data_IF_695657312447
#
_entry.id   IF_695657312447
#
_cell.length_a   1.000
_cell.length_b   1.000
_cell.length_c   1.000
_cell.angle_alpha   90.00
_cell.angle_beta   90.00
_cell.angle_gamma   90.00
#
_symmetry.space_group_name_H-M   'P 1'
#
loop_
_entity.id
_entity.type
_entity.pdbx_description
1 polymer ?
#
# COMPACT_ATOMS: atom_id res chain seq x y z
N UNK A 1 -27.84 -57.84 -12.23
CA UNK A 1 -28.51 -56.45 -11.86
C UNK A 1 -28.03 -55.44 -12.27
N UNK A 2 -28.83 -55.06 -13.76
CA UNK A 2 -28.81 -54.04 -14.50
C UNK A 2 -28.08 -52.68 -13.99
N UNK A 3 -27.44 -51.86 -14.21
CA UNK A 3 -26.50 -51.03 -14.86
C UNK A 3 -27.67 -49.95 -14.69
N UNK A 4 -27.87 -49.14 -13.46
CA UNK A 4 -28.54 -47.57 -13.30
C UNK A 4 -27.97 -46.63 -14.00
N UNK A 5 -28.22 -46.37 -15.25
CA UNK A 5 -27.89 -45.52 -16.60
C UNK A 5 -28.41 -44.84 -15.67
N UNK A 6 -27.02 -43.42 -15.37
CA UNK A 6 -26.85 -42.02 -15.37
C UNK A 6 -27.47 -41.31 -15.88
N UNK A 7 -28.95 -41.28 -16.31
CA UNK A 7 -29.82 -40.43 -17.15
C UNK A 7 -28.74 -38.95 -17.06
N UNK A 8 -28.51 -37.92 -18.22
CA UNK A 8 -28.09 -37.45 -18.96
C UNK A 8 -29.09 -36.03 -18.32
N UNK A 9 -28.51 -34.66 -17.78
CA UNK A 9 -29.00 -33.70 -17.36
C UNK A 9 -29.38 -32.66 -18.46
N UNK A 10 -30.61 -32.27 -18.81
CA UNK A 10 -30.90 -31.45 -19.93
C UNK A 10 -30.80 -30.08 -19.44
N UNK A 11 -30.41 -29.22 -19.77
CA UNK A 11 -29.40 -27.82 -19.65
C UNK A 11 -30.20 -27.25 -20.79
N UNK A 12 -31.05 -25.79 -20.41
CA UNK A 12 -31.56 -24.78 -21.46
C UNK A 12 -30.51 -23.77 -21.64
N UNK A 13 -30.08 -23.17 -22.92
CA UNK A 13 -29.22 -22.22 -23.04
C UNK A 13 -29.97 -20.93 -23.67
N UNK A 14 -30.21 -19.93 -23.10
CA UNK A 14 -30.54 -18.62 -23.84
C UNK A 14 -29.82 -17.76 -24.74
N UNK A 15 -29.19 -17.70 -25.55
CA UNK A 15 -28.44 -17.18 -26.63
C UNK A 15 -29.32 -15.77 -27.33
N UNK A 16 -28.65 -14.49 -27.66
CA UNK A 16 -29.91 -13.83 -28.61
C UNK A 16 -30.42 -14.41 -29.51
N UNK A 17 -30.20 -15.92 -30.40
CA UNK A 17 -30.97 -16.42 -31.49
C UNK A 17 -32.35 -17.18 -31.06
N UNK A 18 -32.35 -17.09 -29.55
CA UNK A 18 -33.31 -17.94 -28.76
C UNK A 18 -33.00 -19.17 -27.74
N UNK A 19 -33.34 -20.11 -27.59
CA UNK A 19 -33.33 -21.22 -26.58
C UNK A 19 -33.12 -22.28 -27.18
N UNK A 20 -31.82 -23.23 -26.45
CA UNK A 20 -31.58 -24.33 -27.52
C UNK A 20 -31.39 -25.41 -25.71
N UNK A 21 -31.52 -26.24 -26.21
CA UNK A 21 -31.41 -27.42 -25.16
C UNK A 21 -29.99 -27.97 -25.36
N UNK A 22 -29.76 -28.56 -24.39
CA UNK A 22 -28.46 -29.08 -24.16
C UNK A 22 -28.54 -30.72 -23.11
N UNK A 23 -28.52 -31.87 -24.04
CA UNK A 23 -28.58 -32.81 -23.17
C UNK A 23 -26.90 -33.26 -22.98
N UNK A 24 -26.08 -33.21 -21.60
CA UNK A 24 -24.97 -33.56 -20.96
C UNK A 24 -25.12 -34.11 -19.64
N UNK A 25 -24.31 -34.89 -19.13
CA UNK A 25 -24.00 -35.69 -18.18
C UNK A 25 -23.48 -35.21 -16.95
N UNK A 26 -24.24 -35.09 -16.03
CA UNK A 26 -23.79 -34.52 -14.66
C UNK A 26 -23.06 -34.93 -14.21
N UNK A 27 -22.01 -35.87 -14.48
CA UNK A 27 -20.21 -35.89 -14.25
C UNK A 27 -19.42 -35.69 -15.26
N UNK A 28 -20.20 -35.01 -16.52
CA UNK A 28 -18.98 -34.46 -17.29
C UNK A 28 -18.54 -32.90 -16.62
N UNK A 29 -17.50 -32.26 -17.47
CA UNK A 29 -17.18 -30.95 -16.55
C UNK A 29 -17.87 -29.67 -17.49
N UNK A 30 -17.49 -28.50 -16.84
CA UNK A 30 -17.58 -27.23 -17.03
C UNK A 30 -17.19 -27.21 -18.90
N UNK A 31 -15.98 -27.95 -18.75
CA UNK A 31 -15.09 -26.99 -20.20
C UNK A 31 -16.24 -28.26 -21.23
N UNK A 32 -16.61 -29.33 -21.48
CA UNK A 32 -16.97 -30.15 -21.94
C UNK A 32 -18.93 -29.83 -22.42
N UNK A 33 -19.27 -29.16 -21.34
CA UNK A 33 -20.41 -28.01 -21.76
C UNK A 33 -20.26 -27.35 -22.50
N UNK A 34 -18.92 -25.90 -22.47
CA UNK A 34 -18.96 -25.34 -23.47
C UNK A 34 -18.12 -25.64 -24.62
N UNK A 35 -17.45 -26.55 -24.94
CA UNK A 35 -17.67 -27.20 -26.11
C UNK A 35 -18.90 -27.64 -26.76
N UNK A 36 -19.75 -28.36 -26.04
CA UNK A 36 -20.86 -28.86 -26.51
C UNK A 36 -22.08 -27.69 -27.14
N UNK A 37 -21.87 -26.34 -26.39
CA UNK A 37 -22.62 -25.04 -26.36
C UNK A 37 -22.32 -24.68 -27.77
N UNK A 38 -20.92 -24.63 -28.03
CA UNK A 38 -20.18 -24.09 -29.41
C UNK A 38 -20.34 -24.83 -30.57
N UNK A 39 -20.60 -26.78 -29.92
CA UNK A 39 -21.17 -26.98 -31.57
C UNK A 39 -22.43 -26.83 -31.62
N UNK A 40 -23.45 -26.73 -30.64
CA UNK A 40 -24.83 -26.52 -31.21
C UNK A 40 -25.44 -25.36 -31.36
N UNK A 41 -24.75 -24.11 -31.20
CA UNK A 41 -24.71 -22.70 -31.32
C UNK A 41 -23.95 -22.40 -32.54
N UNK A 42 -22.56 -22.96 -33.40
CA UNK A 42 -21.90 -22.18 -33.66
C UNK A 42 -21.16 -20.96 -33.26
N UNK A 43 -20.55 -20.93 -32.06
CA UNK A 43 -20.86 -19.45 -31.50
C UNK A 43 -19.43 -19.18 -30.91
N UNK A 44 -18.44 -18.53 -31.46
CA UNK A 44 -16.77 -18.51 -30.74
C UNK A 44 -17.06 -17.45 -30.14
N UNK A 45 -16.47 -17.20 -28.63
CA UNK A 45 -15.88 -16.31 -27.98
C UNK A 45 -17.29 -15.65 -27.10
N UNK A 46 -17.64 -17.16 -26.03
CA UNK A 46 -19.22 -16.29 -25.33
C UNK A 46 -18.49 -16.78 -23.70
N UNK A 47 -19.49 -16.52 -23.21
CA UNK A 47 -19.15 -16.47 -21.91
C UNK A 47 -20.86 -17.41 -21.28
N UNK A 48 -20.88 -18.32 -20.80
CA UNK A 48 -22.29 -18.79 -19.94
C UNK A 48 -22.36 -18.57 -18.20
N UNK A 49 -24.05 -17.95 -18.13
CA UNK A 49 -23.72 -17.20 -16.89
C UNK A 49 -25.35 -18.30 -16.46
N UNK A 50 -25.47 -18.52 -14.85
CA UNK A 50 -26.51 -18.81 -14.50
C UNK A 50 -27.87 -17.41 -14.03
N UNK A 51 -27.57 -16.32 -14.29
CA UNK A 51 -28.55 -15.19 -14.45
C UNK A 51 -28.85 -14.45 -15.62
N UNK A 52 -29.69 -13.95 -15.77
CA UNK A 52 -29.99 -12.74 -16.74
C UNK A 52 -29.39 -11.61 -17.05
N UNK A 53 -28.77 -11.26 -15.74
CA UNK A 53 -27.80 -10.11 -15.68
C UNK A 53 -26.66 -10.14 -15.55
N UNK A 54 -26.22 -11.75 -15.77
CA UNK A 54 -24.96 -12.18 -16.51
C UNK A 54 -24.45 -11.91 -15.44
N UNK A 55 -24.72 -11.93 -13.99
CA UNK A 55 -23.74 -11.39 -12.75
C UNK A 55 -23.34 -13.18 -11.78
N UNK A 56 -23.28 -14.28 -12.40
CA UNK A 56 -22.64 -15.20 -12.12
C UNK A 56 -21.96 -16.28 -13.37
N UNK A 57 -20.60 -16.43 -14.06
CA UNK A 57 -20.22 -16.17 -14.71
C UNK A 57 -19.63 -18.07 -14.59
N UNK A 58 -19.96 -18.84 -15.54
CA UNK A 58 -19.52 -20.29 -15.18
C UNK A 58 -18.74 -20.56 -16.28
N UNK A 59 -17.45 -20.64 -15.35
CA UNK A 59 -16.19 -20.51 -15.99
C UNK A 59 -15.81 -21.80 -16.71
N UNK A 60 -15.20 -22.32 -18.05
CA UNK A 60 -14.83 -23.18 -18.45
C UNK A 60 -13.96 -23.83 -17.91
N UNK A 61 -13.84 -24.83 -16.95
CA UNK A 61 -13.03 -25.33 -15.79
C UNK A 61 -13.09 -26.57 -16.20
N UNK A 62 -12.12 -27.61 -15.99
CA UNK A 62 -12.19 -28.93 -16.20
C UNK A 62 -12.21 -29.93 -14.75
N UNK A 63 -12.00 -29.51 -13.49
CA UNK A 63 -12.22 -29.54 -12.38
C UNK A 63 -13.72 -29.73 -11.85
N UNK A 64 -14.52 -29.10 -11.88
CA UNK A 64 -16.00 -28.54 -11.39
C UNK A 64 -17.06 -29.77 -12.74
N UNK A 65 -17.82 -30.61 -12.47
CA UNK A 65 -18.91 -31.46 -12.37
C UNK A 65 -20.03 -30.75 -12.62
N UNK A 66 -20.58 -30.90 -13.86
CA UNK A 66 -22.25 -29.90 -14.44
C UNK A 66 -23.25 -30.23 -13.28
N UNK A 67 -23.17 -31.17 -12.86
CA UNK A 67 -24.29 -31.59 -11.98
C UNK A 67 -24.03 -31.27 -10.44
N UNK A 68 -22.99 -30.63 -10.14
CA UNK A 68 -22.39 -29.98 -9.06
C UNK A 68 -23.22 -28.95 -8.84
N UNK A 69 -23.60 -28.10 -9.84
CA UNK A 69 -23.74 -26.12 -10.01
C UNK A 69 -25.28 -26.50 -10.90
N UNK A 70 -25.62 -26.83 -11.55
CA UNK A 70 -26.28 -27.30 -12.69
C UNK A 70 -27.32 -28.09 -12.57
N UNK A 71 -28.80 -28.72 -12.43
CA UNK A 71 -29.98 -29.24 -12.40
C UNK A 71 -30.24 -29.31 -13.82
N UNK A 72 -31.13 -30.38 -13.52
CA UNK A 72 -32.05 -30.54 -14.49
C UNK A 72 -33.39 -29.66 -14.81
N UNK A 73 -32.89 -29.34 -16.28
CA UNK A 73 -34.00 -28.05 -16.63
C UNK A 73 -33.15 -26.64 -16.49
N UNK A 74 -32.83 -26.50 -15.69
CA UNK A 74 -31.38 -25.23 -15.39
C UNK A 74 -31.58 -24.27 -16.84
N UNK A 75 -31.84 -23.03 -16.26
CA UNK A 75 -31.71 -22.21 -17.80
C UNK A 75 -30.43 -21.24 -17.39
N UNK A 76 -29.56 -21.31 -18.43
CA UNK A 76 -28.26 -20.75 -18.71
C UNK A 76 -28.55 -19.44 -19.72
N UNK A 77 -28.00 -18.61 -19.98
CA UNK A 77 -27.60 -17.40 -20.46
C UNK A 77 -26.31 -17.19 -21.27
N UNK A 78 -26.08 -16.94 -22.24
CA UNK A 78 -24.88 -16.87 -23.14
C UNK A 78 -25.17 -15.46 -23.41
N UNK A 79 -23.65 -14.77 -23.06
CA UNK A 79 -23.37 -13.44 -23.68
C UNK A 79 -22.28 -13.56 -24.68
N UNK A 80 -21.77 -12.90 -25.77
CA UNK A 80 -21.19 -12.75 -26.63
C UNK A 80 -20.14 -12.20 -26.07
N UNK A 81 -18.85 -12.43 -26.19
CA UNK A 81 -17.50 -11.66 -25.48
C UNK A 81 -16.69 -10.81 -26.75
N UNK A 82 -16.76 -9.85 -27.31
CA UNK A 82 -16.29 -9.65 -28.90
C UNK A 82 -14.41 -9.71 -28.20
N UNK A 83 -13.86 -10.62 -28.77
CA UNK A 83 -12.59 -10.73 -28.57
C UNK A 83 -12.10 -11.99 -29.73
N UNK A 84 -11.35 -12.26 -30.70
CA UNK A 84 -11.47 -13.83 -31.08
C UNK A 84 -10.45 -14.41 -30.15
N UNK A 85 -10.60 -15.74 -29.86
CA UNK A 85 -10.18 -16.85 -30.30
C UNK A 85 -8.44 -16.92 -29.78
N UNK A 86 -7.91 -17.05 -28.59
CA UNK A 86 -6.59 -17.46 -28.11
C UNK A 86 -7.34 -18.55 -26.60
N UNK A 87 -6.65 -20.22 -27.37
CA UNK A 87 -6.71 -21.31 -26.38
C UNK A 87 -6.13 -20.72 -25.70
N UNK A 88 -6.59 -20.91 -24.10
CA UNK A 88 -5.69 -21.00 -23.06
C UNK A 88 -5.66 -22.08 -22.33
N UNK A 89 -4.28 -23.00 -23.12
CA UNK A 89 -3.77 -23.80 -22.40
C UNK A 89 -2.09 -23.28 -21.91
N UNK A 90 -1.84 -23.13 -21.13
CA UNK A 90 -0.84 -23.26 -19.81
C UNK A 90 0.67 -23.07 -20.70
N UNK A 91 1.36 -21.99 -20.26
CA UNK A 91 2.98 -21.96 -19.93
C UNK A 91 3.59 -21.00 -20.06
N UNK A 92 3.86 -20.09 -18.98
CA UNK A 92 5.50 -19.19 -18.99
C UNK A 92 5.65 -18.03 -19.41
N UNK A 93 5.78 -16.68 -18.83
CA UNK A 93 6.92 -15.66 -18.91
C UNK A 93 6.83 -14.63 -19.41
N UNK A 94 6.70 -13.35 -18.62
CA UNK A 94 6.77 -11.89 -18.63
C UNK A 94 6.97 -11.31 -20.52
N UNK A 95 6.06 -10.62 -20.73
CA UNK A 95 6.37 -9.16 -19.36
C UNK A 95 5.45 -7.87 -19.80
N UNK A 96 5.30 -7.27 -18.58
CA UNK A 96 4.45 -6.23 -18.36
C UNK A 96 3.57 -4.74 -18.39
N UNK A 97 3.14 -4.33 -17.69
CA UNK A 97 2.22 -3.15 -17.43
C UNK A 97 0.68 -3.38 -17.41
N UNK A 98 0.02 -3.11 -16.05
CA UNK A 98 -0.84 -2.59 -15.79
C UNK A 98 -2.21 -2.48 -15.83
N UNK A 99 -3.05 -3.28 -15.16
CA UNK A 99 -4.21 -2.48 -13.82
C UNK A 99 -5.07 -3.24 -12.94
N UNK A 100 -5.41 -2.21 -11.61
CA UNK A 100 -6.06 -2.11 -10.69
C UNK A 100 -7.11 -2.50 -11.25
N UNK A 101 -8.39 -3.09 -10.82
CA UNK A 101 -9.89 -3.30 -10.13
C UNK A 101 -10.38 -2.10 -9.65
N UNK A 102 -10.02 -1.16 -10.15
CA UNK A 102 -11.56 0.23 -10.14
C UNK A 102 -13.33 -0.56 -10.04
N UNK A 103 -13.71 -0.74 -8.81
CA UNK A 103 -15.01 -1.13 -8.67
C UNK A 103 -15.38 0.13 -7.82
N UNK A 104 -16.78 0.63 -8.73
CA UNK A 104 -16.89 1.87 -8.30
C UNK A 104 -18.94 1.16 -8.47
N UNK A 105 -19.29 0.90 -6.97
CA UNK A 105 -20.88 0.82 -6.80
C UNK A 105 -21.46 -0.63 -7.36
N UNK A 106 -22.80 -1.39 -6.81
CA UNK A 106 -23.30 -1.42 -5.74
C UNK A 106 -23.42 -2.29 -4.38
N UNK A 107 -22.66 -2.49 -3.87
CA UNK A 107 -22.62 -3.38 -3.02
C UNK A 107 -23.47 -3.39 -1.23
N UNK A 108 -24.24 -3.21 -0.57
CA UNK A 108 -25.19 -3.89 0.48
C UNK A 108 -24.64 -5.22 0.47
N UNK A 109 -23.46 -5.81 0.35
CA UNK A 109 -22.67 -7.29 1.15
C UNK A 109 -21.93 -7.59 1.21
N UNK A 110 -21.85 -8.13 2.56
CA UNK A 110 -20.61 -8.03 3.67
C UNK A 110 -19.53 -7.47 4.31
N UNK A 111 -19.13 -7.28 5.62
CA UNK A 111 -17.69 -6.35 6.07
C UNK A 111 -16.86 -7.05 4.95
N UNK A 112 -16.10 -6.40 4.20
CA UNK A 112 -14.64 -6.60 3.80
C UNK A 112 -14.07 -6.03 5.28
N UNK A 113 -13.44 -8.10 5.99
CA UNK A 113 -12.97 -7.89 7.38
C UNK A 113 -11.47 -7.76 6.60
N UNK A 114 -11.15 -6.31 7.11
CA UNK A 114 -9.32 -6.04 7.04
C UNK A 114 -8.51 -6.64 8.50
N UNK A 115 -8.02 -7.37 8.19
CA UNK A 115 -6.60 -7.95 8.99
C UNK A 115 -5.67 -7.02 8.87
N UNK A 116 -5.80 -6.25 10.40
CA UNK A 116 -4.38 -5.32 10.24
C UNK A 116 -3.42 -6.17 10.90
N UNK A 117 -2.53 -5.73 10.76
CA UNK A 117 -1.29 -6.19 11.63
C UNK A 117 -1.50 -6.14 13.30
N UNK A 118 -0.58 -7.47 13.90
CA UNK A 118 -0.73 -7.35 15.38
C UNK A 118 -0.73 -6.40 16.14
N UNK A 119 1.03 -5.86 16.10
CA UNK A 119 1.07 -4.20 16.80
C UNK A 119 -0.49 -3.43 16.87
N UNK A 120 -1.27 -3.43 15.53
CA UNK A 120 -2.12 -2.22 15.41
C UNK A 120 -4.05 -3.21 16.33
N UNK A 121 -3.68 -4.77 16.00
CA UNK A 121 -4.85 -4.80 16.99
C UNK A 121 -4.84 -4.85 18.46
N UNK A 122 -2.96 -4.96 19.10
CA UNK A 122 -2.85 -4.53 20.37
C UNK A 122 -3.58 -2.93 20.50
N UNK A 123 -2.67 -2.19 19.93
CA UNK A 123 -2.60 -0.51 20.12
C UNK A 123 -4.44 0.04 20.05
N UNK A 124 -5.38 -0.36 19.01
CA UNK A 124 -6.77 -0.67 19.08
C UNK A 124 -7.01 -0.96 20.72
N UNK A 125 -6.79 -1.47 21.14
CA UNK A 125 -7.38 -1.70 22.58
C UNK A 125 -7.00 -1.12 23.68
N UNK A 126 -5.65 -0.82 23.67
CA UNK A 126 -5.11 0.17 24.37
C UNK A 126 -5.76 1.45 24.85
N UNK A 127 -6.23 2.33 25.94
CA UNK A 127 -7.05 3.55 26.20
C UNK A 127 -5.97 4.31 25.84
N UNK A 128 -4.40 4.45 25.63
CA UNK A 128 -3.61 5.47 25.65
C UNK A 128 -3.60 7.07 26.43
N UNK A 129 -4.08 6.66 27.07
CA UNK A 129 -4.41 8.09 28.21
C UNK A 129 -2.55 7.99 29.19
N UNK A 130 -2.47 9.60 28.88
CA UNK A 130 -1.09 9.87 29.17
C UNK A 130 -1.89 10.33 30.48
N UNK A 131 -0.66 9.64 31.46
CA UNK A 131 -1.46 9.26 32.98
C UNK A 131 -0.64 10.23 33.98
N UNK A 132 -1.35 11.28 34.74
CA UNK A 132 -0.40 13.00 34.87
C UNK A 132 -0.55 12.37 36.50
N UNK A 133 0.75 12.74 36.95
CA UNK A 133 0.84 12.88 38.76
C UNK A 133 -0.09 13.97 39.26
N UNK A 134 -0.30 13.51 40.52
CA UNK A 134 -0.98 14.76 41.40
C UNK A 134 -0.13 16.69 40.95
N UNK A 135 -0.72 17.48 40.64
CA UNK A 135 0.07 18.64 41.20
C UNK A 135 -0.34 19.45 41.97
N UNK A 136 1.03 19.06 42.91
CA UNK A 136 0.87 19.91 44.24
C UNK A 136 0.69 21.10 44.67
N UNK A 137 0.06 21.70 43.66
CA UNK A 137 -0.14 23.76 43.44
C UNK A 137 -1.64 23.67 43.54
N UNK A 138 -1.87 23.01 42.54
CA UNK A 138 -3.01 22.96 41.60
C UNK A 138 -4.03 22.05 42.15
N UNK A 139 -4.11 21.14 42.48
CA UNK A 139 -4.90 19.78 43.00
C UNK A 139 -5.35 19.58 44.29
N UNK A 140 -6.01 20.48 44.61
CA UNK A 140 -6.72 20.91 45.44
C UNK A 140 -8.06 19.75 46.09
N UNK A 141 -7.66 18.68 46.04
CA UNK A 141 -8.48 17.30 46.83
C UNK A 141 -8.14 16.30 47.60
N UNK A 142 -8.52 15.59 47.60
CA UNK A 142 -7.58 14.38 48.35
C UNK A 142 -7.32 13.15 47.73
N UNK A 143 -6.60 12.52 47.91
CA UNK A 143 -5.78 11.52 47.44
C UNK A 143 -6.53 10.78 46.27
N UNK A 144 -7.84 10.35 46.48
CA UNK A 144 -8.81 9.69 45.53
C UNK A 144 -9.69 10.77 45.13
N UNK A 145 -9.94 12.01 44.44
CA UNK A 145 -10.18 12.84 44.07
C UNK A 145 -9.29 12.96 43.03
N UNK A 146 -10.30 13.47 41.74
CA UNK A 146 -9.63 13.71 40.29
C UNK A 146 -9.68 15.25 40.12
N UNK A 147 -9.02 16.32 39.60
CA UNK A 147 -9.36 17.43 39.10
C UNK A 147 -8.89 17.12 37.38
N UNK A 148 -8.84 18.81 36.97
CA UNK A 148 -8.53 18.83 35.41
C UNK A 148 -6.74 18.92 35.53
N UNK A 149 -6.55 18.79 36.51
CA UNK A 149 -4.92 18.99 36.54
C UNK A 149 -4.07 17.63 36.73
N UNK A 150 -4.89 16.71 37.12
CA UNK A 150 -4.07 15.45 37.54
C UNK A 150 -4.90 14.35 36.41
N UNK A 151 -6.26 14.70 36.25
CA UNK A 151 -6.99 13.68 35.49
C UNK A 151 -6.06 12.99 34.01
N UNK A 152 -6.07 11.76 33.42
CA UNK A 152 -5.72 11.98 32.63
C UNK A 152 -5.42 12.50 31.18
N UNK A 153 -4.70 12.81 30.52
CA UNK A 153 -4.76 13.13 28.92
C UNK A 153 -4.87 12.46 27.86
N UNK A 154 -5.42 12.96 26.86
CA UNK A 154 -5.59 11.95 25.48
C UNK A 154 -4.46 12.10 24.94
N UNK A 155 -4.01 10.93 24.23
CA UNK A 155 -2.58 10.97 23.69
C UNK A 155 -2.48 11.87 22.64
N UNK A 156 -3.38 12.91 21.79
CA UNK A 156 -2.97 13.79 20.75
C UNK A 156 -2.81 15.36 21.48
N UNK A 157 -2.84 15.09 22.77
CA UNK A 157 -2.91 17.04 23.48
C UNK A 157 -1.24 17.29 23.32
N UNK A 158 -1.99 18.50 22.73
CA UNK A 158 -0.63 18.81 21.74
C UNK A 158 0.57 20.02 23.01
N UNK A 159 -0.16 19.96 24.27
CA UNK A 159 0.95 20.83 25.01
C UNK A 159 2.28 19.66 25.63
N UNK A 160 1.49 18.70 26.05
CA UNK A 160 2.20 17.35 26.16
C UNK A 160 3.45 16.86 24.94
N UNK A 161 2.87 16.59 24.08
CA UNK A 161 3.46 16.45 22.88
C UNK A 161 5.13 17.30 22.68
N UNK A 162 4.93 19.12 22.84
CA UNK A 162 5.96 20.33 22.64
C UNK A 162 6.72 20.00 24.04
N UNK A 163 6.18 19.75 25.14
CA UNK A 163 7.33 19.67 26.13
C UNK A 163 8.12 18.46 25.77
N UNK A 164 7.19 17.46 25.33
CA UNK A 164 8.34 16.11 24.85
C UNK A 164 9.05 16.05 24.13
N UNK A 165 8.81 16.96 22.80
CA UNK A 165 9.81 16.85 21.77
C UNK A 165 9.48 16.49 20.72
N UNK A 166 7.64 15.48 20.40
CA UNK A 166 7.53 14.96 19.56
C UNK A 166 6.50 15.72 18.67
N UNK A 167 7.29 15.52 17.29
CA UNK A 167 6.90 16.45 16.20
C UNK A 167 5.94 15.79 15.72
N UNK A 168 5.62 15.04 15.54
CA UNK A 168 4.27 14.42 14.85
C UNK A 168 3.28 13.55 16.04
N UNK A 169 2.34 13.27 15.78
CA UNK A 169 0.80 12.15 16.28
C UNK A 169 1.42 10.81 16.23
N UNK A 170 1.65 9.48 16.55
CA UNK A 170 1.66 8.15 16.22
C UNK A 170 0.25 8.32 15.31
N UNK A 171 0.12 7.30 14.53
CA UNK A 171 -1.17 6.81 13.41
C UNK A 171 -2.20 6.53 14.34
N UNK A 172 -1.81 5.65 15.04
CA UNK A 172 -2.74 5.79 16.04
C UNK A 172 -3.36 6.81 17.31
N UNK A 173 -2.32 7.45 17.50
CA UNK A 173 -2.94 8.59 18.12
C UNK A 173 -3.91 9.95 17.44
N UNK A 174 -3.61 9.88 16.34
CA UNK A 174 -4.08 10.58 14.81
C UNK A 174 -5.69 10.21 14.37
N UNK A 175 -5.93 8.86 14.23
CA UNK A 175 -7.21 7.90 14.26
C UNK A 175 -8.25 8.33 15.67
N UNK A 176 -7.59 8.39 16.69
CA UNK A 176 -8.32 9.04 18.13
C UNK A 176 -8.46 10.15 17.89
N UNK A 177 -7.75 11.44 17.59
CA UNK A 177 -8.19 12.61 17.14
C UNK A 177 -9.17 12.77 16.58
N UNK A 178 -9.27 11.94 15.39
CA UNK A 178 -10.45 11.82 14.35
C UNK A 178 -11.41 11.49 14.58
N UNK A 179 -11.77 10.69 15.55
CA UNK A 179 -12.70 9.30 16.18
C UNK A 179 -13.26 9.91 17.24
N UNK A 180 -12.78 10.76 17.79
CA UNK A 180 -13.07 11.58 19.42
C UNK A 180 -14.34 12.43 19.60
N UNK A 181 -14.96 12.80 18.39
CA UNK A 181 -16.08 13.59 18.85
C UNK A 181 -17.31 12.68 18.91
N UNK A 182 -18.31 13.64 18.32
CA UNK A 182 -19.39 12.99 18.78
C UNK A 182 -20.22 11.63 17.95
N UNK A 183 -20.07 11.81 17.18
CA UNK A 183 -20.04 10.58 15.96
C UNK A 183 -19.38 9.49 16.40
N UNK A 184 -18.40 9.91 17.39
CA UNK A 184 -17.59 8.66 17.92
C UNK A 184 -16.07 7.97 16.32
N UNK A 185 -16.34 8.71 15.43
CA UNK A 185 -15.86 8.30 14.22
C UNK A 185 -16.56 7.50 13.14
N UNK A 186 -17.99 7.55 13.08
CA UNK A 186 -19.06 6.95 11.96
C UNK A 186 -18.67 7.61 10.44
N UNK A 187 -18.24 8.18 10.40
CA UNK A 187 -18.05 9.05 9.25
C UNK A 187 -16.63 9.34 8.93
N UNK A 188 -15.35 9.28 10.03
CA UNK A 188 -14.19 8.98 9.28
C UNK A 188 -14.10 8.29 8.25
N UNK A 189 -13.72 8.71 7.01
CA UNK A 189 -13.09 7.61 6.22
C UNK A 189 -11.99 7.77 6.40
N UNK A 190 -11.01 7.11 5.79
CA UNK A 190 -9.08 7.28 5.73
C UNK A 190 -9.17 6.87 4.28
N UNK A 191 -9.19 7.79 3.44
CA UNK A 191 -9.45 7.39 1.95
C UNK A 191 -7.57 8.41 1.11
N UNK A 192 -7.06 7.41 0.35
CA UNK A 192 -5.81 7.88 -0.15
C UNK A 192 -6.11 9.14 -1.23
N UNK A 193 -5.36 9.88 -1.39
CA UNK A 193 -5.22 11.11 -2.39
C UNK A 193 -5.46 10.39 -3.47
N UNK A 194 -6.44 10.77 -4.84
CA UNK A 194 -6.35 10.27 -5.82
C UNK A 194 -6.23 11.27 -6.96
N UNK A 195 -4.96 10.93 -7.86
CA UNK A 195 -4.13 12.57 -8.55
C UNK A 195 -5.41 12.00 -10.15
N UNK A 196 -5.71 10.83 -10.48
CA UNK A 196 -6.48 10.36 -11.93
C UNK A 196 -7.74 11.00 -11.87
N UNK A 197 -8.17 11.47 -13.36
CA UNK A 197 -9.59 10.89 -14.04
C UNK A 197 -10.49 10.05 -13.26
N UNK A 198 -11.92 10.53 -12.25
CA UNK A 198 -12.51 9.29 -12.32
C UNK A 198 -13.24 8.47 -13.58
N UNK A 199 -12.61 7.22 -13.35
CA UNK A 199 -13.01 5.89 -14.63
C UNK A 199 -15.01 6.44 -14.93
N UNK A 200 -15.45 6.03 -15.78
CA UNK A 200 -16.68 5.80 -16.52
C UNK A 200 -18.12 7.03 -16.10
N UNK A 201 -17.14 8.64 -16.16
CA UNK A 201 -17.78 9.58 -16.54
C UNK A 201 -18.91 9.14 -17.86
N UNK A 202 -20.34 9.56 -17.19
CA UNK A 202 -20.93 9.39 -18.58
C UNK A 202 -21.77 10.52 -19.38
N UNK A 203 -21.10 11.99 -18.98
CA UNK A 203 -21.78 13.61 -19.52
C UNK A 203 -20.99 13.68 -20.34
N UNK A 204 -19.83 13.31 -20.94
CA UNK A 204 -18.27 13.43 -21.58
C UNK A 204 -17.81 12.48 -22.31
N UNK A 205 -17.21 12.55 -23.39
CA UNK A 205 -16.49 11.34 -23.94
C UNK A 205 -14.94 10.94 -23.07
N UNK A 206 -14.10 10.23 -23.28
CA UNK A 206 -12.98 9.85 -22.33
C UNK A 206 -12.23 10.55 -22.22
N UNK A 207 -11.08 11.00 -21.54
CA UNK A 207 -10.04 11.66 -22.10
C UNK A 207 -9.16 11.50 -23.03
N UNK A 208 -8.62 12.22 -23.61
CA UNK A 208 -8.38 13.48 -23.98
C UNK A 208 -9.54 14.39 -23.88
N UNK A 209 -10.83 13.42 -24.96
CA UNK A 209 -11.51 14.30 -25.65
C UNK A 209 -12.81 15.30 -24.56
N UNK A 210 -12.97 14.71 -23.57
CA UNK A 210 -13.61 15.58 -22.37
C UNK A 210 -12.98 15.42 -21.15
N UNK A 211 -13.71 16.11 -20.36
CA UNK A 211 -13.11 16.07 -19.17
C UNK A 211 -14.79 17.36 -18.02
N UNK A 212 -15.14 16.86 -17.02
CA UNK A 212 -15.90 17.67 -16.45
C UNK A 212 -15.75 17.71 -14.66
N UNK A 213 -16.16 19.03 -14.24
CA UNK A 213 -15.91 18.61 -12.28
C UNK A 213 -16.36 17.27 -11.58
N UNK A 214 -16.72 16.34 -12.33
CA UNK A 214 -17.33 15.20 -11.29
C UNK A 214 -15.85 14.31 -11.17
N UNK A 215 -15.81 13.90 -12.78
CA UNK A 215 -14.26 12.96 -12.97
C UNK A 215 -13.02 13.61 -12.57
N UNK A 216 -12.59 15.44 -12.56
CA UNK A 216 -11.71 15.56 -12.80
C UNK A 216 -11.09 15.06 -10.90
N UNK A 217 -9.84 15.17 -10.51
CA UNK A 217 -9.33 14.76 -9.43
C UNK A 217 -8.95 16.35 -9.06
N UNK A 218 -9.72 16.50 -8.12
CA UNK A 218 -9.24 17.95 -7.16
C UNK A 218 -7.79 18.78 -7.55
N UNK A 219 -7.45 19.45 -7.33
CA UNK A 219 -6.10 20.15 -7.16
C UNK A 219 -5.55 19.84 -5.32
N UNK A 220 -4.41 19.52 -5.40
CA UNK A 220 -3.55 19.10 -4.69
C UNK A 220 -2.55 19.87 -3.90
N UNK A 221 -3.24 20.72 -2.53
CA UNK A 221 -2.36 21.04 -1.34
C UNK A 221 -1.57 20.62 -0.48
N UNK A 222 -0.28 20.89 -0.99
CA UNK A 222 0.87 19.90 0.24
C UNK A 222 0.88 20.36 1.19
N UNK A 223 0.32 19.98 2.47
CA UNK A 223 0.45 20.19 3.21
C UNK A 223 1.41 19.17 4.02
N UNK A 224 1.58 19.96 5.29
CA UNK A 224 2.68 19.15 6.61
C UNK A 224 2.07 17.99 7.36
N UNK A 225 2.36 16.70 7.00
CA UNK A 225 1.10 15.63 7.50
C UNK A 225 1.74 15.40 9.59
N UNK A 226 0.56 15.58 9.92
CA UNK A 226 0.76 15.78 11.42
C UNK A 226 0.86 14.58 11.90
N UNK A 227 0.92 13.31 11.05
CA UNK A 227 1.36 11.87 12.03
C UNK A 227 2.13 11.30 11.15
N UNK A 228 2.17 9.96 11.65
CA UNK A 228 3.28 9.22 10.97
C UNK A 228 2.93 7.66 11.58
N UNK A 229 2.81 6.94 10.28
CA UNK A 229 2.91 5.09 10.34
C UNK A 229 3.62 4.64 11.58
N UNK A 230 5.18 5.14 11.55
CA UNK A 230 6.14 4.60 12.42
C UNK A 230 6.88 5.48 12.88
N UNK A 231 7.27 5.62 14.37
CA UNK A 231 7.92 6.54 15.28
C UNK A 231 9.30 6.85 15.60
N UNK A 232 9.78 5.28 15.49
CA UNK A 232 11.06 4.69 15.58
C UNK A 232 11.47 3.62 14.75
N UNK A 233 12.67 3.57 14.67
CA UNK A 233 13.11 2.97 13.91
C UNK A 233 14.59 2.36 14.61
N UNK A 234 14.71 1.05 15.21
CA UNK A 234 15.62 0.57 15.80
C UNK A 234 16.11 -0.67 15.17
N UNK A 235 17.49 -0.90 15.48
CA UNK A 235 18.45 -1.95 14.72
C UNK A 235 18.19 -2.54 16.42
N UNK A 236 18.32 -4.62 16.16
CA UNK A 236 18.42 -4.94 17.50
C UNK A 236 19.94 -5.11 18.17
N UNK A 237 20.94 -4.73 17.29
CA UNK A 237 22.16 -4.80 17.59
C UNK A 237 23.16 -4.26 16.31
N UNK A 238 24.29 -3.07 17.18
CA UNK A 238 25.22 -2.63 16.23
C UNK A 238 25.42 -3.15 15.29
N UNK A 239 25.89 -4.38 15.25
CA UNK A 239 26.71 -5.42 14.25
C UNK A 239 25.67 -5.26 12.99
N UNK A 240 24.53 -5.41 12.71
CA UNK A 240 24.18 -5.30 11.86
C UNK A 240 24.56 -4.30 10.92
N UNK A 241 24.42 -3.35 11.43
CA UNK A 241 24.89 -1.98 10.22
C UNK A 241 26.19 -1.89 10.95
N UNK A 242 26.93 -2.26 11.34
CA UNK A 242 28.55 -2.45 10.93
C UNK A 242 28.68 -3.04 9.54
N UNK A 243 28.20 -4.75 9.85
CA UNK A 243 28.25 -5.30 8.72
C UNK A 243 28.05 -5.03 7.25
N UNK A 244 27.03 -3.70 7.07
CA UNK A 244 26.54 -3.16 6.18
C UNK A 244 27.38 -2.43 5.64
N UNK A 245 27.61 -1.48 6.43
CA UNK A 245 29.05 -0.33 6.26
C UNK A 245 30.02 -0.65 5.89
N UNK A 246 30.89 -1.63 6.21
CA UNK A 246 31.58 -2.54 5.29
C UNK A 246 32.34 -2.39 4.35
N UNK A 247 31.14 -2.49 3.44
CA UNK A 247 30.75 -2.21 2.07
C UNK A 247 31.47 -1.48 1.51
N UNK A 248 30.95 -0.25 2.24
CA UNK A 248 31.29 1.24 1.70
C UNK A 248 32.81 1.46 2.70
N UNK A 249 33.01 0.89 3.17
CA UNK A 249 34.88 1.39 4.10
C UNK A 249 35.47 0.40 2.74
N UNK A 250 34.95 -0.62 2.28
CA UNK A 250 36.33 -1.50 1.87
C UNK A 250 36.18 -1.00 0.23
N UNK A 251 34.88 -0.19 -0.41
CA UNK A 251 35.12 0.11 -1.70
C UNK A 251 34.82 1.24 -2.06
N UNK A 252 34.38 2.22 -0.90
CA UNK A 252 34.23 3.77 -1.38
C UNK A 252 32.66 3.93 -1.89
N UNK A 253 32.25 2.84 -2.50
CA UNK A 253 30.96 2.71 -3.11
C UNK A 253 29.91 2.78 -2.37
N UNK A 254 28.41 3.20 -2.85
CA UNK A 254 27.20 3.67 -2.39
C UNK A 254 26.28 2.05 -1.77
N UNK A 255 25.90 2.26 -0.46
CA UNK A 255 25.29 0.72 -0.80
C UNK A 255 24.01 1.04 -0.32
N UNK A 256 22.57 0.24 -0.65
CA UNK A 256 21.08 -0.11 0.14
C UNK A 256 20.96 -1.36 0.43
N UNK A 257 20.08 -1.57 0.99
CA UNK A 257 19.08 -3.18 1.52
C UNK A 257 17.73 -3.03 2.12
N UNK A 258 16.94 -4.12 1.87
CA UNK A 258 15.98 -4.20 3.00
C UNK A 258 16.32 -4.43 4.08
N UNK A 259 15.35 -3.61 5.10
CA UNK A 259 15.62 -3.87 6.76
C UNK A 259 14.45 -5.08 6.68
N UNK A 260 14.63 -6.70 7.50
CA UNK A 260 13.71 -6.95 7.71
C UNK A 260 13.44 -6.74 9.44
N UNK A 261 12.63 -7.26 10.07
CA UNK A 261 11.86 -7.13 10.96
C UNK A 261 10.83 -7.16 11.31
N UNK A 262 10.64 -6.75 12.77
CA UNK A 262 8.52 -5.93 13.15
C UNK A 262 8.63 -5.32 13.41
N UNK A 263 6.91 -4.99 13.48
CA UNK A 263 6.50 -3.66 14.17
C UNK A 263 6.28 -4.23 15.98
N UNK A 264 7.15 -3.58 16.86
CA UNK A 264 6.54 -3.48 18.01
C UNK A 264 5.56 -1.89 18.43
N UNK A 265 5.20 -2.37 19.56
CA UNK A 265 5.01 -0.91 20.38
C UNK A 265 5.70 -0.32 20.77
N UNK A 266 5.52 1.33 20.31
CA UNK A 266 6.65 1.96 20.86
C UNK A 266 6.08 2.62 22.62
N UNK A 267 6.49 2.85 23.40
CA UNK A 267 6.12 3.55 24.86
C UNK A 267 6.43 4.94 24.75
N UNK A 268 8.04 5.18 23.87
CA UNK A 268 8.19 6.88 24.18
C UNK A 268 7.28 7.99 23.64
N UNK A 269 6.10 7.46 22.81
CA UNK A 269 5.27 8.10 22.19
C UNK A 269 3.76 7.67 22.45
N UNK A 270 3.02 8.26 22.57
CA UNK A 270 1.47 7.95 22.91
C UNK A 270 0.83 7.25 21.73
N UNK A 271 0.80 5.61 22.18
CA UNK A 271 0.11 4.60 20.51
C UNK A 271 1.00 4.48 19.90
N UNK A 272 2.41 4.72 20.00
CA UNK A 272 3.83 5.00 18.78
C UNK A 272 4.08 3.44 18.69
N UNK A 273 4.31 3.31 17.22
CA UNK A 273 4.45 2.12 16.73
C UNK A 273 5.98 2.24 16.45
N UNK A 274 7.20 1.11 16.84
CA UNK A 274 8.48 0.82 16.56
C UNK A 274 8.58 -0.36 15.67
N UNK A 275 9.75 0.35 14.31
CA UNK A 275 10.30 -0.80 13.77
C UNK A 275 11.55 -0.96 13.83
N UNK A 276 11.73 -2.48 14.57
CA UNK A 276 12.28 -3.21 15.04
C UNK A 276 13.28 -3.94 13.90
N UNK A 277 14.35 -3.73 13.71
CA UNK A 277 14.97 -4.33 12.34
C UNK A 277 16.20 -5.70 13.12
N UNK A 278 16.02 -6.65 12.53
CA UNK A 278 16.67 -7.58 12.81
C UNK A 278 17.94 -7.85 11.66
N UNK A 279 17.63 -7.70 10.47
CA UNK A 279 18.51 -7.92 9.14
C UNK A 279 18.26 -6.81 8.31
N UNK A 280 19.81 -6.61 8.10
CA UNK A 280 19.36 -5.95 6.43
C UNK A 280 20.00 -6.99 5.18
N UNK A 281 19.15 -7.06 4.28
CA UNK A 281 19.47 -7.75 2.79
C UNK A 281 19.51 -7.14 1.83
N UNK A 282 20.82 -7.32 1.47
CA UNK A 282 21.34 -6.31 0.00
C UNK A 282 21.02 -7.00 -1.35
N UNK A 283 20.31 -6.17 -1.82
CA UNK A 283 19.58 -7.41 -3.11
C UNK A 283 20.83 -7.13 -4.32
N UNK A 284 20.63 -7.85 -5.16
CA UNK A 284 21.73 -7.18 -6.20
C UNK A 284 21.51 -5.88 -7.12
N UNK A 285 22.60 -4.91 -6.69
CA UNK A 285 22.84 -3.63 -7.49
C UNK A 285 23.99 -3.06 -8.05
N UNK A 286 24.07 -2.36 -9.04
CA UNK A 286 25.25 -1.60 -9.15
C UNK A 286 25.21 -0.42 -8.75
N UNK A 287 26.65 -0.41 -7.74
CA UNK A 287 26.85 0.86 -6.94
C UNK A 287 28.21 1.63 -7.43
N UNK A 288 28.28 2.70 -7.58
CA UNK A 288 29.51 3.71 -7.48
C UNK A 288 29.30 4.60 -6.66
N UNK A 289 30.45 5.63 -6.37
CA UNK A 289 30.29 6.41 -5.46
C UNK A 289 29.17 7.52 -5.06
N UNK A 290 28.44 7.54 -5.94
CA UNK A 290 27.56 8.71 -6.16
C UNK A 290 25.93 8.24 -6.71
N UNK A 291 25.93 6.72 -7.14
CA UNK A 291 24.79 6.33 -7.78
C UNK A 291 24.56 4.88 -6.97
N UNK A 292 23.41 4.33 -6.67
CA UNK A 292 22.90 2.89 -6.34
C UNK A 292 21.83 2.56 -8.02
N UNK A 293 22.00 1.58 -8.38
CA UNK A 293 20.76 1.08 -9.41
C UNK A 293 20.74 0.04 -9.03
N UNK A 294 19.16 -0.64 -8.63
CA UNK A 294 18.60 -1.52 -8.11
C UNK A 294 18.74 -2.72 -9.57
N UNK A 295 19.04 -3.76 -9.52
CA UNK A 295 18.62 -4.87 -10.39
C UNK A 295 17.59 -5.97 -10.03
N UNK A 296 17.43 -6.80 -10.82
CA UNK A 296 16.34 -7.73 -10.26
C UNK A 296 16.89 -8.95 -9.95
N UNK A 297 15.96 -8.96 -8.86
CA UNK A 297 16.33 -10.18 -7.77
C UNK A 297 15.91 -11.48 -7.83
N UNK A 298 16.02 -12.02 -8.57
CA UNK A 298 15.90 -14.27 -8.71
C UNK A 298 15.53 -14.32 -7.31
N UNK A 299 16.46 -14.28 -6.21
CA UNK A 299 15.98 -15.02 -4.63
C UNK A 299 15.17 -14.20 -4.03
N UNK A 300 14.67 -13.20 -4.41
CA UNK A 300 13.47 -12.09 -3.24
C UNK A 300 12.78 -13.45 -2.52
N UNK A 301 11.82 -14.13 -3.75
CA UNK A 301 10.79 -15.02 -3.12
C UNK A 301 11.33 -16.05 -1.74
N UNK A 302 12.42 -16.28 -2.24
CA UNK A 302 13.37 -17.15 -1.39
C UNK A 302 13.84 -16.75 0.31
N UNK A 303 14.29 -15.19 0.04
CA UNK A 303 14.00 -14.48 0.90
C UNK A 303 12.75 -14.13 1.68
N UNK A 304 11.92 -13.66 1.11
CA UNK A 304 10.25 -13.40 1.76
C UNK A 304 10.10 -14.90 2.77
N UNK A 305 10.36 -16.25 2.28
CA UNK A 305 9.42 -17.68 2.65
C UNK A 305 10.71 -17.31 3.63
N UNK A 306 11.76 -17.34 3.97
CA UNK A 306 13.06 -17.41 5.06
C UNK A 306 12.66 -16.20 6.16
N UNK A 307 12.22 -14.92 5.65
CA UNK A 307 11.44 -14.01 6.23
C UNK A 307 10.43 -14.39 7.35
N UNK A 308 9.38 -14.64 6.45
CA UNK A 308 8.13 -15.03 7.24
C UNK A 308 8.57 -16.64 7.73
N UNK A 309 9.30 -17.61 7.64
CA UNK A 309 9.65 -18.85 8.43
C UNK A 309 10.05 -18.50 10.31
N UNK A 310 11.01 -17.04 9.75
CA UNK A 310 11.63 -16.46 10.79
C UNK A 310 10.74 -15.85 11.47
N UNK A 311 8.99 -14.78 11.21
CA UNK A 311 8.43 -14.32 11.58
C UNK A 311 8.23 -12.65 11.80
N UNK A 312 9.56 -12.32 10.31
CA UNK A 312 9.91 -11.23 9.90
C UNK A 312 9.57 -10.84 8.66
N UNK A 313 9.26 -9.63 8.64
CA UNK A 313 8.90 -8.66 6.92
C UNK A 313 9.57 -8.00 6.96
N UNK A 314 9.43 -7.53 5.35
CA UNK A 314 10.42 -6.24 5.02
C UNK A 314 9.59 -4.91 5.78
N UNK A 315 10.21 -4.30 6.45
CA UNK A 315 9.59 -3.14 7.35
C UNK A 315 10.15 -1.67 6.74
N UNK A 316 11.50 -1.95 6.08
CA UNK A 316 11.65 -0.35 5.52
C UNK A 316 12.76 -1.08 3.82
N UNK A 317 13.57 0.59 4.24
CA UNK A 317 14.80 -0.30 3.12
C UNK A 317 15.56 1.27 3.91
N UNK A 318 17.10 0.66 3.63
CA UNK A 318 18.15 1.35 4.22
C UNK A 318 19.40 2.17 3.13
N UNK A 319 19.62 3.09 2.57
CA UNK A 319 20.46 3.51 1.86
C UNK A 319 22.11 4.47 2.76
N UNK A 320 23.10 4.41 1.83
CA UNK A 320 23.97 5.35 2.01
C UNK A 320 24.67 6.35 1.40
N UNK A 321 24.48 7.45 1.93
CA UNK A 321 25.43 8.83 1.08
C UNK A 321 26.34 9.36 1.68
N UNK A 322 27.74 8.74 1.94
CA UNK A 322 29.04 8.65 2.74
C UNK A 322 29.78 9.06 1.80
N UNK A 323 30.44 10.54 1.68
CA UNK A 323 31.92 10.90 1.33
C UNK A 323 33.21 11.22 2.35
N UNK A 324 33.82 10.05 2.20
CA UNK A 324 34.98 10.40 3.14
C UNK A 324 35.88 11.82 3.41
N UNK A 325 36.16 12.89 4.58
CA UNK A 325 36.53 14.01 4.30
C UNK A 325 37.93 13.74 4.91
N UNK A 326 38.46 12.91 6.41
CA UNK A 326 39.75 13.12 6.31
C UNK A 326 39.95 11.86 6.74
N UNK A 327 40.57 10.31 6.00
CA UNK A 327 40.75 9.20 6.08
C UNK A 327 41.51 8.74 6.98
N UNK A 328 42.48 9.91 7.71
CA UNK A 328 43.11 9.54 8.93
C UNK A 328 42.88 9.52 10.21
N UNK A 329 41.41 10.37 10.40
CA UNK A 329 40.76 10.77 11.69
C UNK A 329 39.48 9.94 11.59
N UNK A 330 39.19 9.03 10.39
CA UNK A 330 38.14 8.34 10.19
C UNK A 330 36.85 8.88 10.14
N UNK A 331 37.10 10.34 9.33
CA UNK A 331 35.86 11.33 9.80
C UNK A 331 35.06 11.45 8.08
N UNK A 332 34.03 11.80 8.11
CA UNK A 332 33.14 11.77 6.79
C UNK A 332 32.50 13.11 6.56
N UNK A 333 31.89 13.89 5.58
CA UNK A 333 31.50 14.73 5.00
C UNK A 333 29.68 14.93 5.27
N UNK A 334 29.69 15.98 5.96
CA UNK A 334 27.90 16.75 6.28
C UNK A 334 27.43 16.86 4.93
N UNK A 335 27.17 16.09 3.94
CA UNK A 335 26.33 16.63 2.87
C UNK A 335 24.83 16.58 2.97
N UNK A 336 24.37 16.78 3.87
CA UNK A 336 22.88 16.26 4.34
C UNK A 336 22.51 18.05 5.66
N UNK A 337 21.68 19.12 5.49
CA UNK A 337 21.22 19.69 6.33
C UNK A 337 20.45 20.94 5.90
N UNK A 338 20.64 21.82 6.64
CA UNK A 338 19.21 22.92 6.31
C UNK A 338 19.69 23.60 5.18
N UNK A 339 21.11 23.91 5.00
CA UNK A 339 21.78 24.76 4.10
C UNK A 339 21.74 24.28 2.79
N UNK A 340 21.40 22.24 2.68
CA UNK A 340 21.72 21.90 1.50
C UNK A 340 19.98 21.03 0.76
N UNK A 341 20.16 19.66 1.53
CA UNK A 341 18.61 18.85 1.36
C UNK A 341 18.61 17.47 2.78
N UNK A 342 18.00 17.06 2.96
CA UNK A 342 17.58 16.06 3.68
C UNK A 342 17.43 14.93 3.35
N UNK A 343 16.44 14.93 2.09
CA UNK A 343 16.10 13.51 1.14
C UNK A 343 15.90 14.57 -0.46
N UNK A 344 16.36 13.56 -1.27
CA UNK A 344 16.59 14.32 -2.51
C UNK A 344 14.96 13.76 -3.13
N UNK A 345 14.97 14.50 -3.77
CA UNK A 345 13.40 13.96 -5.21
C UNK A 345 13.35 12.66 -5.78
N UNK A 346 14.79 12.10 -6.14
CA UNK A 346 14.66 10.88 -6.34
C UNK A 346 14.29 9.72 -5.29
N UNK A 347 15.27 10.41 -4.27
CA UNK A 347 14.56 9.18 -3.09
C UNK A 347 13.49 9.25 -2.65
N UNK A 348 12.98 10.56 -2.60
CA UNK A 348 11.40 10.70 -1.99
C UNK A 348 10.74 9.72 -3.28
N UNK A 349 10.49 10.22 -4.12
CA UNK A 349 9.85 9.14 -5.27
C UNK A 349 10.37 7.92 -5.23
N UNK A 350 11.55 7.01 -4.43
CA UNK A 350 11.85 5.80 -4.74
C UNK A 350 11.13 5.27 -3.08
N UNK A 351 11.35 6.48 -2.23
CA UNK A 351 10.52 6.06 -0.34
C UNK A 351 9.16 5.94 -1.04
N UNK A 352 8.82 6.77 -2.17
CA UNK A 352 7.21 6.53 -1.57
C UNK A 352 6.81 5.42 -2.93
N UNK A 353 7.10 5.19 -4.18
CA UNK A 353 7.22 4.03 -4.79
C UNK A 353 7.45 2.66 -3.79
N UNK A 354 8.12 2.44 -2.78
CA UNK A 354 8.57 1.48 -2.04
C UNK A 354 7.41 1.44 -0.75
N UNK A 355 7.09 2.77 -0.06
CA UNK A 355 5.61 3.04 0.29
C UNK A 355 4.43 2.29 -0.24
N UNK A 356 4.18 2.08 -1.71
CA UNK A 356 2.69 2.19 -2.39
C UNK A 356 3.05 0.62 -2.75
N UNK A 357 3.97 -0.04 -2.80
CA UNK A 357 4.12 -1.40 -2.46
C UNK A 357 3.94 -2.56 -1.05
N UNK A 358 4.08 -1.76 -0.33
CA UNK A 358 3.82 -2.00 1.37
C UNK A 358 3.05 -1.35 2.13
N UNK A 359 1.45 -1.48 1.49
CA UNK A 359 0.46 -0.72 2.33
C UNK A 359 -0.18 -1.02 3.68
N UNK A 360 -0.40 -0.37 4.14
CA UNK A 360 -0.91 -0.52 5.66
C UNK A 360 -2.16 -0.96 5.50
N UNK A 361 -2.94 -2.50 6.13
CA UNK A 361 -3.99 -2.62 6.51
C UNK A 361 -4.93 -1.82 7.22
N UNK A 362 -5.81 -1.07 6.94
CA UNK A 362 -6.28 0.00 7.93
C UNK A 362 -7.95 -0.34 7.35
N UNK A 363 -9.10 -0.77 8.99
CA UNK A 363 -10.17 -0.93 8.90
C UNK A 363 -11.15 -0.41 8.48
N UNK A 364 -10.34 1.13 8.59
CA UNK A 364 -10.96 2.60 8.59
C UNK A 364 -10.79 3.31 6.87
N UNK A 365 -10.52 2.65 6.29
CA UNK A 365 -10.02 2.85 5.03
C UNK A 365 -11.31 2.45 3.83
N UNK A 366 -12.07 2.71 3.28
CA UNK A 366 -12.87 2.62 1.96
C UNK A 366 -11.74 1.10 1.01
N UNK A 367 -11.25 1.02 1.14
CA UNK A 367 -10.31 0.08 0.35
C UNK A 367 -9.80 -1.10 1.11
N UNK A 368 -9.61 -0.69 2.32
CA UNK A 368 -8.87 -1.81 3.18
C UNK A 368 -7.23 -0.99 3.47
N UNK A 369 -6.62 0.21 3.17
CA UNK A 369 -5.65 0.21 3.42
C UNK A 369 -5.06 1.99 3.47
N UNK A 370 -4.14 2.29 4.04
CA UNK A 370 -4.31 3.68 4.33
C UNK A 370 -2.79 4.14 4.75
N UNK A 371 -1.70 4.96 3.64
CA UNK A 371 -0.41 5.18 3.80
C UNK A 371 0.03 3.74 4.06
N UNK A 372 1.38 3.68 4.65
CA UNK A 372 2.35 2.68 4.40
C UNK A 372 3.13 2.63 6.29
N UNK A 373 3.43 1.73 6.35
CA UNK A 373 4.59 1.45 7.58
C UNK A 373 6.01 1.78 7.33
N UNK A 374 6.54 1.05 6.14
CA UNK A 374 7.21 1.06 5.30
C UNK A 374 8.63 2.44 5.80
N UNK A 375 9.68 2.57 6.51
CA UNK A 375 10.31 3.05 6.93
C UNK A 375 11.76 3.77 6.24
N UNK A 376 12.49 4.86 5.83
CA UNK A 376 13.15 4.96 4.82
C UNK A 376 14.87 5.46 6.01
N UNK A 377 15.77 4.72 5.71
CA UNK A 377 16.70 5.24 6.74
C UNK A 377 17.96 5.80 5.27
N UNK A 378 18.16 6.86 6.11
CA UNK A 378 19.72 7.03 5.30
C UNK A 378 21.02 7.28 6.39
N UNK A 379 22.21 7.01 5.65
CA UNK A 379 23.28 6.63 6.82
C UNK A 379 24.01 8.18 5.93
N UNK A 380 24.84 8.98 6.35
CA UNK A 380 25.06 9.79 6.10
C UNK A 380 26.00 10.03 7.41
N UNK A 381 26.57 11.65 6.94
CA UNK A 381 27.70 12.84 7.63
C UNK A 381 27.12 13.51 8.73
N UNK A 382 26.92 13.06 10.17
CA UNK A 382 26.44 14.68 10.86
C UNK A 382 27.22 15.88 10.94
N UNK A 383 26.47 17.12 12.09
CA UNK A 383 27.32 18.24 12.07
C UNK A 383 28.97 17.80 12.63
N UNK A 384 28.99 16.66 13.26
CA UNK A 384 30.22 16.46 14.07
C UNK A 384 31.79 15.56 12.96
N UNK A 385 30.86 15.24 11.91
CA UNK A 385 31.44 14.41 10.49
C UNK A 385 31.60 12.55 11.07
N UNK A 386 30.50 12.73 11.76
CA UNK A 386 30.70 11.02 12.17
C UNK A 386 29.49 10.69 11.80
N UNK A 387 29.46 9.29 11.09
CA UNK A 387 28.73 8.55 10.42
C UNK A 387 27.32 8.54 11.17
N UNK A 388 26.26 8.69 10.67
CA UNK A 388 24.67 8.97 11.62
C UNK A 388 23.53 8.07 10.36
N UNK A 389 22.82 7.56 11.18
CA UNK A 389 21.71 7.05 10.54
C UNK A 389 20.10 8.11 10.93
N UNK A 390 19.50 8.34 9.75
CA UNK A 390 18.09 9.35 9.54
C UNK A 390 17.07 8.52 9.66
N UNK A 391 16.16 8.38 10.13
CA UNK A 391 14.70 8.14 9.67
C UNK A 391 13.90 8.85 9.09
N UNK A 392 13.44 8.48 8.08
CA UNK A 392 12.55 9.12 7.25
C UNK A 392 10.83 8.34 6.50
N UNK A 393 9.81 8.92 6.40
CA UNK A 393 8.92 8.77 5.98
C UNK A 393 8.45 9.33 4.94
N UNK A 394 7.72 9.32 3.68
CA UNK A 394 7.13 10.25 2.63
C UNK A 394 5.95 10.14 3.24
N UNK A 395 5.35 11.60 2.83
CA UNK A 395 3.17 11.52 3.49
C UNK A 395 2.62 10.51 2.24
N UNK A 396 1.14 10.48 2.93
CA UNK A 396 0.20 9.96 2.05
C UNK A 396 0.40 10.91 0.67
N UNK A 397 0.30 12.28 0.86
CA UNK A 397 -0.10 13.51 -0.59
C UNK A 397 1.93 12.83 -1.85
N UNK A 398 2.96 12.49 -1.07
CA UNK A 398 3.99 11.83 -1.77
C UNK A 398 3.73 10.85 -2.38
N UNK A 399 2.87 9.25 -1.85
CA UNK A 399 2.75 8.25 -2.49
C UNK A 399 1.88 8.40 -2.92
N UNK A 400 0.56 9.34 -3.30
CA UNK A 400 -0.60 9.54 -4.63
C UNK A 400 0.27 10.07 -5.49
N UNK A 401 1.13 11.29 -5.29
CA UNK A 401 2.31 11.83 -6.55
C UNK A 401 2.82 11.08 -7.19
N UNK A 402 3.44 10.22 -6.45
CA UNK A 402 4.34 8.94 -7.15
C UNK A 402 3.61 7.62 -7.71
N UNK A 403 2.41 7.25 -7.16
CA UNK A 403 1.70 6.23 -7.21
C UNK A 403 0.79 6.33 -8.66
N UNK A 404 0.28 7.65 -9.11
CA UNK A 404 -0.51 8.64 -9.91
C UNK A 404 0.98 9.20 -11.32
N UNK A 405 2.20 8.56 -11.07
CA UNK A 405 2.83 9.90 -12.24
C UNK A 405 2.64 11.07 -12.24
N UNK A 406 3.01 11.70 -11.15
CA UNK A 406 2.77 13.08 -11.29
C UNK A 406 3.90 13.60 -11.10
N UNK A 407 4.81 13.21 -10.08
CA UNK A 407 6.14 13.62 -9.70
C UNK A 407 7.48 12.78 -10.47
N UNK A 408 7.90 13.78 -10.41
CA UNK A 408 9.22 13.42 -11.22
C UNK A 408 11.06 14.51 -10.44
N UNK A 409 12.06 13.40 -10.66
CA UNK A 409 13.02 14.42 -9.64
C UNK A 409 13.72 15.47 -10.87
N UNK A 410 14.48 16.84 -10.46
CA UNK A 410 14.80 17.43 -11.26
C UNK A 410 16.18 17.08 -11.29
N UNK A 411 17.03 17.44 -12.05
CA UNK A 411 18.55 17.43 -12.90
C UNK A 411 19.71 18.25 -11.43
N UNK A 412 19.37 19.90 -11.72
CA UNK A 412 20.24 20.45 -11.22
C UNK A 412 19.32 20.69 -9.98
N UNK A 413 18.95 20.64 -9.36
CA UNK A 413 18.31 21.01 -7.96
C UNK A 413 17.75 19.52 -6.92
N UNK A 414 18.42 19.03 -6.43
CA UNK A 414 18.08 17.42 -5.49
C UNK A 414 16.81 17.80 -4.44
N UNK A 415 16.84 18.73 -4.21
CA UNK A 415 15.60 19.38 -3.28
C UNK A 415 14.64 19.79 -3.80
N UNK A 416 14.13 19.69 -5.17
CA UNK A 416 13.21 19.92 -5.63
C UNK A 416 12.43 18.92 -6.76
N UNK A 417 11.34 18.90 -6.45
CA UNK A 417 10.64 17.61 -7.58
C UNK A 417 9.66 18.49 -8.41
N UNK A 418 9.93 18.13 -9.65
CA UNK A 418 8.87 18.66 -10.73
C UNK A 418 7.72 18.04 -11.08
N UNK A 419 6.49 18.57 -11.37
CA UNK A 419 5.23 18.16 -11.37
C UNK A 419 4.94 17.93 -12.97
N UNK A 420 5.21 16.75 -13.58
CA UNK A 420 4.39 16.51 -15.06
C UNK A 420 3.09 17.63 -15.15
N UNK A 421 3.68 18.09 -16.75
CA UNK A 421 2.32 18.66 -17.48
C UNK A 421 1.53 18.00 -17.96
N UNK A 422 0.34 17.99 -17.81
CA UNK A 422 -0.44 17.39 -18.27
C UNK A 422 -0.68 17.81 -19.70
N UNK A 423 -0.83 15.54 -20.33
CA UNK A 423 -0.29 15.74 -21.95
C UNK A 423 -2.03 15.10 -22.54
N UNK A 424 -2.62 14.23 -23.59
CA UNK A 424 -3.55 13.59 -24.21
C UNK A 424 -3.40 12.16 -23.21
N UNK A 425 -2.41 12.03 -23.22
CA UNK A 425 -1.84 10.45 -22.06
C UNK A 425 -2.20 10.67 -20.67
N UNK A 426 -1.92 11.49 -19.99
CA UNK A 426 -2.14 11.54 -17.90
C UNK A 426 -2.77 12.81 -18.34
N UNK A 427 -3.59 12.82 -17.08
CA UNK A 427 -4.17 14.60 -16.82
C UNK A 427 -3.45 14.73 -15.32
N UNK A 428 -2.73 15.39 -14.99
CA UNK A 428 -2.06 15.73 -13.62
C UNK A 428 -2.71 17.03 -12.97
N UNK A 429 -3.46 16.96 -11.89
CA UNK A 429 -3.80 18.03 -11.12
C UNK A 429 -2.88 19.27 -11.07
N UNK A 430 -3.23 20.81 -10.86
CA UNK A 430 -2.55 21.26 -10.06
C UNK A 430 -2.00 20.74 -8.25
N UNK A 431 -0.70 21.28 -8.43
CA UNK A 431 -0.20 20.73 -7.19
C UNK A 431 0.56 22.26 -6.36
N UNK A 432 -0.17 22.90 -4.96
CA UNK A 432 0.22 24.16 -4.37
C UNK A 432 0.75 23.88 -3.01
N UNK A 433 1.26 24.62 -2.40
CA UNK A 433 2.22 23.95 -1.42
C UNK A 433 2.07 25.39 -0.34
N UNK A 434 2.40 25.81 1.01
CA UNK A 434 1.96 26.63 1.30
C UNK A 434 3.89 27.31 1.96
N UNK A 435 4.00 28.71 1.82
CA UNK A 435 4.81 29.23 1.92
C UNK A 435 4.62 30.25 3.26
N UNK A 436 5.12 30.49 4.12
CA UNK A 436 5.22 31.35 5.36
C UNK A 436 6.28 32.43 4.30
N UNK A 437 5.51 33.23 4.05
CA UNK A 437 6.22 34.66 3.96
C UNK A 437 6.95 35.33 4.73
N UNK A 438 7.24 35.65 4.65
CA UNK A 438 8.84 36.20 5.54
C UNK A 438 8.79 37.42 6.36
#
# INVERSE_FOLDING_TARGET
MMSKSTSNILIRVQSPEGIKRIEISPKSSFKQLYESVQKVLKIDGFGLFKERNFSNELYANASQQVGITLKHGDMIYLKQIAGSSIRRTSTASIDNFENFPGSLADNFSKPNIVIEDEVDQLLSKEDGLIKRGRDSKLCHHASNGCCVHCSPMEPYDESYLKEHKIKHLSFHSYIRKQTSGIDRGKYVVFDDINCRIKTGCREHLPWPKGICSKCQPSAITLNRQVYRHVDNVMFENTNIVERFLNYWRTTGHQRMGFLYGTYEMNTDVPLGIRAKVAAIYEPPQETTRDSIKFLDDEAIDDVEEVAKALGLRKVGWIFTDLITDDPAAGTVKQLRGIETHFLTAQECITAGELQNRHPNPCKYSSNGTFGSKFVTVCVTGDKTKQVHMEGYAVSAQCMALVRDNCLVPTKDAPELGYIRESSDKQYVPDVYYKVSDK
#
